data_IF_206355309930
#
_entry.id   IF_206355309930
#
_cell.length_a   1.000
_cell.length_b   1.000
_cell.length_c   1.000
_cell.angle_alpha   90.00
_cell.angle_beta   90.00
_cell.angle_gamma   90.00
#
_symmetry.space_group_name_H-M   'P 1'
#
loop_
_entity.id
_entity.type
_entity.pdbx_description
1 polymer ?
#
# COMPACT_ATOMS: atom_id res chain seq x y z
N UNK A 1 67.26 -23.85 40.72
CA UNK A 1 65.83 -24.04 40.60
C UNK A 1 65.54 -22.66 40.37
N UNK A 2 64.74 -22.42 38.94
CA UNK A 2 63.30 -21.58 38.85
C UNK A 2 63.73 -20.33 39.07
N UNK A 3 63.53 -19.56 37.69
CA UNK A 3 63.08 -19.14 36.92
C UNK A 3 61.95 -18.01 36.96
N UNK A 4 62.07 -17.02 35.84
CA UNK A 4 61.05 -15.71 35.37
C UNK A 4 60.67 -14.55 36.13
N UNK A 5 60.60 -14.09 35.06
CA UNK A 5 60.02 -12.38 35.62
C UNK A 5 59.78 -11.51 34.85
N UNK A 6 60.17 -11.24 32.87
CA UNK A 6 59.64 -10.41 32.21
C UNK A 6 58.81 -10.25 31.63
N UNK A 7 57.28 -9.62 32.17
CA UNK A 7 56.17 -9.64 30.95
C UNK A 7 55.78 -8.39 30.99
N UNK A 8 56.19 -7.38 30.07
CA UNK A 8 55.52 -6.32 29.38
C UNK A 8 54.50 -6.16 28.71
N UNK A 9 53.44 -5.94 29.09
CA UNK A 9 51.79 -5.58 29.14
C UNK A 9 51.83 -4.64 28.05
N UNK A 10 51.61 -4.96 26.65
CA UNK A 10 51.07 -4.08 25.31
C UNK A 10 49.96 -3.73 26.12
N UNK A 11 48.96 -2.75 26.41
CA UNK A 11 47.50 -2.53 26.14
C UNK A 11 47.30 -2.20 24.80
N UNK A 12 46.46 -3.32 24.01
CA UNK A 12 45.66 -2.96 22.74
C UNK A 12 44.78 -2.50 23.07
N UNK A 13 44.46 -1.18 22.79
CA UNK A 13 42.78 -0.53 22.63
C UNK A 13 41.85 -0.44 21.38
N UNK A 14 41.30 -1.32 21.68
CA UNK A 14 40.50 -2.22 20.98
C UNK A 14 39.28 -1.09 20.16
N UNK A 15 39.20 -0.42 19.48
CA UNK A 15 38.02 0.24 18.83
C UNK A 15 37.02 0.08 17.87
N UNK A 16 36.21 -0.54 18.79
CA UNK A 16 34.93 -1.17 18.52
C UNK A 16 34.17 -0.18 17.82
N UNK A 17 34.35 -0.19 16.31
CA UNK A 17 34.14 0.70 15.32
C UNK A 17 32.25 0.00 15.54
N UNK A 18 31.14 0.40 16.12
CA UNK A 18 29.72 0.20 16.53
C UNK A 18 29.46 0.96 15.26
N UNK A 19 29.34 -0.59 14.26
CA UNK A 19 27.81 -0.13 13.13
C UNK A 19 26.53 -0.10 13.42
N UNK A 20 26.39 1.65 13.65
CA UNK A 20 25.22 2.18 13.82
C UNK A 20 24.25 1.69 12.64
N UNK A 21 23.56 0.11 12.86
CA UNK A 21 22.38 0.40 11.93
C UNK A 21 21.28 1.14 12.45
N UNK A 22 20.89 1.68 10.72
CA UNK A 22 19.95 2.63 11.20
C UNK A 22 18.85 2.05 11.56
N UNK A 23 18.01 2.65 12.81
CA UNK A 23 17.02 2.47 13.58
C UNK A 23 15.60 1.61 12.56
N UNK A 24 14.98 0.64 12.79
CA UNK A 24 14.02 0.31 11.96
C UNK A 24 12.94 1.53 11.72
N UNK A 25 12.85 2.72 12.98
CA UNK A 25 11.73 4.05 12.38
C UNK A 25 12.79 4.79 11.15
N UNK A 26 13.41 4.99 10.88
CA UNK A 26 15.05 5.35 10.12
C UNK A 26 14.56 5.25 8.87
N UNK A 27 14.39 3.61 8.85
CA UNK A 27 13.91 3.37 7.43
C UNK A 27 12.49 3.57 6.95
N UNK A 28 11.45 3.59 8.35
CA UNK A 28 10.43 3.86 7.50
C UNK A 28 10.38 5.20 7.15
N UNK A 29 10.90 6.29 7.80
CA UNK A 29 10.64 7.50 7.36
C UNK A 29 11.02 8.05 5.81
N UNK A 30 11.80 6.96 5.31
CA UNK A 30 12.32 7.42 3.89
C UNK A 30 11.43 6.44 2.65
N UNK A 31 10.54 5.64 3.36
CA UNK A 31 9.45 4.97 2.32
C UNK A 31 8.65 5.96 1.49
N UNK A 32 8.21 5.56 0.23
CA UNK A 32 7.61 6.25 -0.84
C UNK A 32 6.53 5.46 -1.18
N UNK A 33 6.08 4.43 -0.48
CA UNK A 33 4.86 3.44 -0.57
C UNK A 33 4.74 2.57 0.61
N UNK A 34 3.46 2.55 0.82
CA UNK A 34 2.89 1.22 1.29
C UNK A 34 1.92 0.87 1.38
N UNK A 35 1.03 -0.31 1.73
CA UNK A 35 -0.31 -0.53 2.14
C UNK A 35 -1.00 -0.20 3.39
N UNK A 36 -1.65 0.37 3.65
CA UNK A 36 -2.51 0.52 5.14
C UNK A 36 -2.37 -0.70 5.61
N UNK A 37 -2.50 -0.09 6.80
CA UNK A 37 -2.10 -0.99 8.11
C UNK A 37 -3.38 -1.20 8.57
N UNK A 38 -4.31 -0.26 8.63
CA UNK A 38 -6.25 -0.14 8.73
C UNK A 38 -6.78 0.90 7.21
N UNK A 39 -7.75 0.80 7.19
CA UNK A 39 -8.72 1.40 6.66
C UNK A 39 -9.31 2.28 7.38
N UNK A 40 -10.10 3.85 7.44
CA UNK A 40 -10.82 4.37 8.17
C UNK A 40 -12.21 3.86 9.01
N UNK A 41 -12.35 2.44 8.47
CA UNK A 41 -13.27 1.89 9.66
C UNK A 41 -14.51 2.00 9.18
N UNK A 42 -15.06 2.69 7.88
CA UNK A 42 -16.57 3.38 7.18
C UNK A 42 -16.13 2.39 6.21
N UNK A 43 -15.85 0.90 5.95
CA UNK A 43 -15.59 0.60 4.10
C UNK A 43 -15.44 1.33 3.25
N UNK A 44 -15.75 1.28 1.79
CA UNK A 44 -15.54 2.68 0.67
C UNK A 44 -15.75 4.10 1.31
N UNK A 45 -16.23 3.93 2.18
CA UNK A 45 -16.79 5.89 2.24
C UNK A 45 -15.41 6.30 2.80
N UNK A 46 -14.78 6.64 1.76
CA UNK A 46 -13.23 7.22 2.41
C UNK A 46 -13.63 8.81 2.24
N UNK A 47 -14.89 9.53 2.67
CA UNK A 47 -14.96 10.99 2.55
C UNK A 47 -14.48 11.52 1.09
N UNK A 48 -14.18 10.94 -0.30
CA UNK A 48 -14.01 11.00 -1.40
C UNK A 48 -12.19 10.84 -1.50
N UNK A 49 -11.45 11.58 -2.84
CA UNK A 49 -10.60 11.34 -2.76
C UNK A 49 -9.69 11.82 -1.80
N UNK A 50 -10.13 13.28 -1.09
CA UNK A 50 -9.58 14.02 -0.07
C UNK A 50 -9.26 13.18 1.19
N UNK A 51 -10.42 12.29 1.88
CA UNK A 51 -10.37 11.40 3.01
C UNK A 51 -9.71 10.46 2.53
N UNK A 52 -9.16 9.67 1.68
CA UNK A 52 -8.51 8.83 1.44
C UNK A 52 -6.85 9.03 1.13
N UNK A 53 -6.77 10.38 0.89
CA UNK A 53 -5.31 11.18 0.92
C UNK A 53 -4.75 11.04 2.63
N UNK A 54 -6.15 12.34 3.54
CA UNK A 54 -6.04 11.78 4.36
C UNK A 54 -5.49 11.14 5.61
N UNK A 55 -5.91 9.96 4.99
CA UNK A 55 -5.84 8.25 5.53
C UNK A 55 -4.33 7.86 5.10
N UNK A 56 -4.16 8.12 4.17
CA UNK A 56 -2.74 7.86 4.02
C UNK A 56 -1.17 8.84 4.72
N UNK A 57 -1.49 10.52 4.86
CA UNK A 57 -1.03 11.38 5.57
C UNK A 57 -0.99 10.37 6.83
N UNK A 58 -1.91 10.26 7.78
CA UNK A 58 -2.48 10.51 8.83
C UNK A 58 -1.00 8.83 9.00
N UNK A 59 -1.18 7.88 8.76
CA UNK A 59 -0.53 6.29 8.74
C UNK A 59 1.30 6.82 8.55
N UNK A 60 1.20 7.82 7.40
CA UNK A 60 2.65 7.91 6.97
C UNK A 60 3.15 8.78 8.28
N UNK A 61 2.37 9.93 8.62
CA UNK A 61 3.17 10.23 9.43
C UNK A 61 3.35 9.72 11.29
N UNK A 62 2.51 8.85 11.41
CA UNK A 62 2.22 7.69 12.48
C UNK A 62 4.08 6.88 12.38
N UNK A 63 4.36 6.82 11.36
CA UNK A 63 5.62 6.16 10.85
C UNK A 63 7.13 6.95 10.52
N UNK A 64 6.60 7.80 10.70
CA UNK A 64 8.08 9.47 10.62
C UNK A 64 7.89 9.92 9.19
N UNK A 65 6.96 9.06 7.96
CA UNK A 65 7.31 10.10 6.37
C UNK A 65 5.79 10.67 6.21
N UNK A 66 6.02 12.03 6.99
CA UNK A 66 4.69 12.70 7.40
C UNK A 66 5.32 13.86 6.33
N UNK A 67 6.00 14.08 6.23
CA UNK A 67 6.91 15.53 5.36
C UNK A 67 6.51 15.67 3.72
N UNK A 68 6.09 14.19 3.20
CA UNK A 68 5.70 13.52 1.87
C UNK A 68 4.45 14.08 2.04
N UNK A 69 3.64 14.34 0.48
CA UNK A 69 2.69 14.41 0.18
C UNK A 69 2.11 12.97 -0.04
N UNK A 70 1.21 12.48 0.59
CA UNK A 70 0.73 11.43 0.05
C UNK A 70 -0.83 11.03 -0.37
N UNK A 71 -0.82 10.49 -1.55
CA UNK A 71 -2.02 10.09 -2.48
C UNK A 71 -2.30 8.47 -2.33
N UNK A 72 -3.89 7.90 -1.93
CA UNK A 72 -4.40 6.96 -2.09
C UNK A 72 -4.33 6.70 -3.45
N UNK A 73 -3.89 5.61 -4.11
CA UNK A 73 -4.15 5.17 -5.38
C UNK A 73 -5.76 4.61 -5.70
N UNK A 74 -6.05 5.54 -6.14
CA UNK A 74 -7.67 5.39 -7.12
C UNK A 74 -8.00 6.36 -7.53
N UNK A 75 -8.94 5.59 -8.15
CA UNK A 75 -9.38 6.04 -9.65
C UNK A 75 -10.94 6.86 -9.13
N UNK A 76 -11.71 7.72 -9.68
CA UNK A 76 -12.94 8.01 -9.37
C UNK A 76 -13.47 8.26 -10.66
N UNK A 77 -15.11 7.98 -10.73
CA UNK A 77 -15.65 8.67 -12.21
C UNK A 77 -15.76 9.74 -12.77
N UNK A 78 -16.34 10.37 -13.43
CA UNK A 78 -16.88 12.19 -13.87
C UNK A 78 -18.24 11.58 -13.06
N UNK A 79 -18.60 13.00 -12.11
CA UNK A 79 -19.90 12.96 -11.89
C UNK A 79 -19.81 14.63 -11.14
N UNK A 80 -21.55 15.12 -11.15
CA UNK A 80 -21.33 15.87 -10.89
C UNK A 80 -20.62 18.06 -11.87
N UNK A 81 -20.69 17.17 -13.13
CA UNK A 81 -19.87 18.22 -13.82
C UNK A 81 -18.44 17.69 -13.75
N UNK A 82 -17.95 17.34 -13.08
CA UNK A 82 -16.41 16.49 -12.95
C UNK A 82 -15.96 15.79 -14.15
N UNK A 83 -14.73 15.74 -14.46
CA UNK A 83 -13.84 14.96 -14.87
C UNK A 83 -13.64 13.59 -14.09
N UNK A 84 -13.85 12.45 -14.71
CA UNK A 84 -12.99 11.21 -14.22
C UNK A 84 -11.39 11.47 -13.89
N UNK A 85 -11.09 11.14 -12.71
CA UNK A 85 -9.72 11.29 -12.39
C UNK A 85 -9.23 9.73 -12.35
N UNK A 86 -7.82 9.53 -13.12
CA UNK A 86 -7.51 8.44 -13.16
C UNK A 86 -6.25 8.24 -11.85
N UNK A 87 -6.05 7.11 -11.03
CA UNK A 87 -5.12 7.00 -9.86
C UNK A 87 -3.14 7.23 -10.24
N UNK A 88 -3.43 6.33 -11.21
CA UNK A 88 -1.54 6.57 -11.69
C UNK A 88 -1.41 8.33 -12.42
N UNK A 89 -2.75 9.20 -12.54
CA UNK A 89 -1.87 10.39 -12.61
C UNK A 89 -1.89 11.04 -11.34
N UNK A 90 -2.22 10.84 -10.17
CA UNK A 90 -2.11 11.01 -9.39
C UNK A 90 -1.22 11.07 -7.98
N UNK A 91 -0.27 10.07 -8.46
CA UNK A 91 1.07 9.56 -7.67
C UNK A 91 1.94 10.25 -8.16
N UNK A 92 2.83 9.95 -7.74
CA UNK A 92 4.50 10.85 -8.22
C UNK A 92 5.05 10.56 -9.12
N UNK A 93 6.32 10.51 -9.87
CA UNK A 93 6.91 9.67 -10.94
C UNK A 93 7.63 8.84 -10.58
N UNK A 94 7.91 8.36 -9.55
CA UNK A 94 9.06 7.23 -8.69
C UNK A 94 10.00 7.42 -8.65
N UNK A 95 11.18 6.98 -7.67
CA UNK A 95 10.87 5.69 -7.73
C UNK A 95 9.94 5.25 -6.28
N UNK A 96 9.45 4.16 -6.04
CA UNK A 96 8.64 3.93 -4.59
C UNK A 96 9.28 2.76 -4.41
N UNK A 97 9.63 3.31 -2.63
CA UNK A 97 10.01 1.95 -2.18
C UNK A 97 9.50 1.74 -0.69
N UNK A 98 8.88 0.62 -0.20
CA UNK A 98 8.33 0.08 0.67
C UNK A 98 9.41 0.71 2.35
N UNK A 99 9.04 0.50 3.36
CA UNK A 99 9.18 0.57 4.45
C UNK A 99 10.91 -0.17 4.52
N UNK A 100 10.96 -1.01 4.02
CA UNK A 100 12.42 -1.86 4.23
C UNK A 100 13.12 -1.46 2.96
N UNK A 101 13.07 -0.38 2.04
CA UNK A 101 13.78 -0.24 1.16
C UNK A 101 14.11 -0.54 -0.43
N UNK A 102 12.97 -1.61 -0.26
CA UNK A 102 12.80 -2.65 -1.60
C UNK A 102 11.88 -1.67 -2.33
N UNK A 103 12.49 -1.42 -3.35
CA UNK A 103 11.96 -0.16 -4.69
C UNK A 103 11.05 -1.24 -5.36
N UNK A 104 9.48 -1.01 -5.15
CA UNK A 104 8.18 -1.88 -5.89
C UNK A 104 8.23 -1.45 -7.38
N UNK A 105 8.24 0.29 -7.70
CA UNK A 105 8.74 0.39 -8.98
C UNK A 105 9.31 1.40 -9.38
N UNK A 106 10.09 1.77 -10.31
CA UNK A 106 11.24 2.85 -10.50
C UNK A 106 10.36 4.00 -11.52
N UNK A 107 9.45 3.77 -12.02
CA UNK A 107 8.39 4.57 -12.92
C UNK A 107 6.61 3.98 -12.96
N UNK A 108 5.70 5.07 -13.44
CA UNK A 108 4.62 5.11 -13.62
C UNK A 108 4.73 3.51 -14.65
N UNK A 109 5.69 3.76 -15.87
CA UNK A 109 5.29 2.44 -16.74
C UNK A 109 5.36 1.06 -15.80
N UNK A 110 6.78 1.29 -15.41
CA UNK A 110 7.50 -0.17 -14.32
C UNK A 110 5.65 -0.84 -13.54
N UNK A 111 5.23 0.29 -12.80
CA UNK A 111 4.48 0.38 -12.17
C UNK A 111 3.20 -0.44 -12.32
N UNK A 112 2.89 -0.41 -14.00
CA UNK A 112 1.95 -0.68 -15.03
C UNK A 112 2.46 -1.70 -15.74
N UNK A 113 3.40 -1.95 -15.45
CA UNK A 113 4.25 -3.03 -16.32
C UNK A 113 4.23 -4.38 -15.62
N UNK A 114 5.10 -5.56 -16.14
CA UNK A 114 4.80 -6.94 -15.61
C UNK A 114 5.88 -7.18 -14.58
N UNK A 115 6.72 -6.17 -14.76
CA UNK A 115 8.20 -6.42 -13.88
C UNK A 115 7.86 -5.64 -12.29
N UNK A 116 6.72 -5.04 -12.19
CA UNK A 116 7.08 -4.53 -10.40
C UNK A 116 7.23 -5.57 -9.44
N UNK A 117 7.51 -4.76 -8.57
CA UNK A 117 7.94 -6.04 -7.23
C UNK A 117 6.58 -5.51 -6.53
N UNK A 118 5.45 -5.69 -6.58
CA UNK A 118 4.40 -5.92 -5.67
C UNK A 118 4.30 -7.03 -5.53
N UNK A 119 4.36 -7.47 -4.62
CA UNK A 119 4.37 -9.27 -4.21
C UNK A 119 3.64 -8.99 -2.23
N UNK A 120 3.51 -9.94 -1.74
CA UNK A 120 2.71 -10.13 -0.19
C UNK A 120 3.85 -9.70 0.34
N UNK A 121 5.52 -9.56 -0.03
CA UNK A 121 6.56 -9.46 0.98
C UNK A 121 7.22 -8.10 1.01
N UNK A 122 6.08 -7.72 -0.12
CA UNK A 122 7.21 -5.97 -0.55
C UNK A 122 5.73 -4.91 -0.39
N UNK A 123 4.45 -5.82 -0.73
CA UNK A 123 3.51 -4.62 -0.59
C UNK A 123 3.47 -4.91 1.26
N UNK A 124 4.54 -3.70 1.94
CA UNK A 124 4.10 -4.11 3.37
C UNK A 124 3.45 -2.85 3.77
N UNK A 125 3.35 -2.70 5.02
CA UNK A 125 2.27 -1.72 5.98
C UNK A 125 3.59 -0.23 6.10
N UNK A 126 3.03 0.18 6.35
CA UNK A 126 3.75 1.55 7.00
C UNK A 126 4.82 1.56 7.62
N UNK A 127 4.52 0.41 8.70
CA UNK A 127 5.22 -0.10 9.70
C UNK A 127 6.53 -0.92 9.57
N UNK A 128 6.31 -1.50 7.87
CA UNK A 128 7.19 -2.40 7.36
C UNK A 128 6.52 -3.65 7.56
N UNK A 129 5.26 -4.28 7.87
CA UNK A 129 4.97 -5.64 8.55
C UNK A 129 4.24 -6.31 6.95
N UNK A 130 4.09 -7.26 6.68
CA UNK A 130 3.71 -8.23 5.87
C UNK A 130 1.95 -8.09 6.28
N UNK A 131 1.62 -7.34 5.30
CA UNK A 131 -0.09 -7.54 5.14
C UNK A 131 -0.74 -8.66 5.22
N UNK A 132 -1.86 -9.14 5.74
CA UNK A 132 -2.42 -10.45 5.63
C UNK A 132 -2.91 -10.96 4.34
N UNK A 133 -2.81 -12.12 3.62
CA UNK A 133 -2.80 -12.56 2.11
C UNK A 133 -4.01 -13.37 2.39
N UNK A 134 -4.11 -13.95 0.95
CA UNK A 134 -5.30 -15.29 1.04
C UNK A 134 -4.29 -16.18 1.29
N UNK A 135 -5.56 -17.20 2.21
CA UNK A 135 -4.95 -17.69 3.18
C UNK A 135 -4.56 -17.97 4.52
N UNK A 136 -4.35 -16.19 5.04
CA UNK A 136 -4.35 -15.44 6.33
C UNK A 136 -5.74 -15.35 7.02
N UNK A 137 -6.01 -15.45 8.23
CA UNK A 137 -6.96 -15.34 9.36
C UNK A 137 -6.29 -13.95 9.71
N UNK A 138 -7.09 -12.62 9.70
CA UNK A 138 -8.29 -12.67 8.62
C UNK A 138 -7.74 -12.23 7.06
N UNK A 139 -8.36 -12.61 6.23
CA UNK A 139 -8.00 -12.49 4.69
C UNK A 139 -7.96 -11.01 4.76
N UNK A 140 -7.04 -10.36 4.34
CA UNK A 140 -6.96 -8.80 3.86
C UNK A 140 -6.45 -8.21 2.67
N UNK A 141 -6.22 -9.24 1.53
CA UNK A 141 -5.41 -8.66 0.46
C UNK A 141 -6.45 -8.28 -0.82
N UNK A 142 -7.08 -8.03 -0.68
CA UNK A 142 -8.22 -7.16 -1.43
C UNK A 142 -7.81 -5.76 -1.26
N UNK A 143 -7.28 -4.44 -2.07
CA UNK A 143 -7.48 -3.42 -1.82
C UNK A 143 -8.14 -2.37 -2.83
N UNK A 144 -8.70 -1.38 -2.14
CA UNK A 144 -9.33 -0.57 -3.16
C UNK A 144 -8.49 0.05 -3.95
N UNK A 145 -9.23 0.21 -5.54
CA UNK A 145 -8.16 0.82 -6.48
C UNK A 145 -9.70 1.66 -7.40
N UNK A 146 -10.71 0.96 -7.74
CA UNK A 146 -11.48 1.57 -8.63
C UNK A 146 -11.32 1.81 -10.15
N UNK A 147 -9.84 1.16 -10.34
CA UNK A 147 -9.07 1.45 -11.57
C UNK A 147 -9.12 0.26 -12.59
N UNK A 148 -8.72 0.69 -13.56
CA UNK A 148 -8.39 -0.65 -15.04
C UNK A 148 -6.99 -0.69 -14.43
N UNK A 149 -6.38 -1.87 -15.20
CA UNK A 149 -5.48 -2.37 -14.75
C UNK A 149 -4.13 -1.39 -15.40
N UNK A 150 -4.17 -0.63 -16.32
CA UNK A 150 -3.32 0.73 -16.84
C UNK A 150 -3.54 1.62 -15.70
N UNK A 151 -4.16 2.12 -14.42
CA UNK A 151 -4.79 2.72 -13.78
C UNK A 151 -5.11 3.54 -13.94
N UNK A 152 -6.18 3.91 -15.09
CA UNK A 152 -7.38 4.68 -15.77
C UNK A 152 -8.68 4.77 -15.02
N UNK A 153 -9.61 5.41 -14.97
CA UNK A 153 -10.50 5.52 -14.66
C UNK A 153 -11.54 4.17 -15.44
N UNK A 154 -12.42 3.81 -14.70
CA UNK A 154 -13.53 3.15 -15.57
C UNK A 154 -14.38 4.48 -16.34
N UNK A 155 -14.87 3.87 -17.13
CA UNK A 155 -15.82 4.48 -18.15
C UNK A 155 -17.19 5.13 -17.68
N UNK A 156 -17.61 6.41 -17.99
CA UNK A 156 -18.80 7.42 -17.33
C UNK A 156 -20.12 6.08 -17.52
N UNK A 157 -20.93 5.93 -16.32
CA UNK A 157 -22.04 5.37 -16.22
C UNK A 157 -21.59 3.89 -15.29
N UNK A 158 -20.06 3.69 -15.37
CA UNK A 158 -19.84 2.28 -14.81
C UNK A 158 -19.34 2.89 -13.56
N UNK A 159 -19.75 2.59 -12.49
CA UNK A 159 -19.30 3.49 -10.96
C UNK A 159 -18.79 2.30 -10.01
N UNK A 160 -17.57 1.60 -10.15
CA UNK A 160 -16.18 0.97 -9.82
C UNK A 160 -15.72 1.49 -8.45
N UNK A 161 -16.45 2.32 -7.75
CA UNK A 161 -15.63 3.17 -7.05
C UNK A 161 -16.41 3.55 -5.45
N UNK A 162 -18.04 2.85 -5.22
CA UNK A 162 -18.99 3.16 -4.29
C UNK A 162 -19.10 5.01 -4.44
N UNK A 163 -19.63 5.33 -5.37
CA UNK A 163 -19.81 6.53 -5.44
C UNK A 163 -18.86 7.98 -5.39
N UNK A 164 -17.83 8.00 -5.87
CA UNK A 164 -16.39 8.30 -5.68
C UNK A 164 -16.16 8.43 -4.01
N UNK A 165 -15.82 6.97 -3.71
CA UNK A 165 -15.33 6.73 -2.19
C UNK A 165 -16.37 7.61 -1.52
N UNK A 166 -17.54 7.62 -1.39
CA UNK A 166 -18.46 8.67 -0.65
C UNK A 166 -19.69 7.15 -0.02
N UNK A 167 -20.26 6.00 -0.20
CA UNK A 167 -21.02 5.09 0.09
C UNK A 167 -20.47 4.19 0.61
N UNK A 168 -20.94 3.51 1.75
CA UNK A 168 -20.92 2.98 2.80
C UNK A 168 -21.61 1.61 2.23
N UNK A 169 -22.33 1.54 1.50
CA UNK A 169 -23.49 0.48 1.30
C UNK A 169 -23.81 0.27 -0.07
N UNK A 170 -23.86 1.08 -1.26
CA UNK A 170 -24.60 0.98 -2.26
C UNK A 170 -23.39 1.46 -3.42
N UNK A 171 -23.12 0.14 -4.24
CA UNK A 171 -22.27 0.59 -5.32
C UNK A 171 -21.15 -0.95 -4.86
N UNK A 172 -20.26 -0.83 -5.99
CA UNK A 172 -18.89 -1.77 -6.09
C UNK A 172 -17.77 -1.00 -6.38
N UNK A 173 -16.84 -1.21 -5.56
CA UNK A 173 -15.44 -0.61 -5.88
C UNK A 173 -14.54 -1.98 -6.84
N UNK A 174 -14.02 -1.56 -7.65
CA UNK A 174 -12.92 -2.86 -7.90
C UNK A 174 -11.76 -2.71 -6.94
N UNK A 175 -11.52 -3.58 -6.99
CA UNK A 175 -10.26 -4.15 -5.88
C UNK A 175 -9.26 -4.64 -6.60
N UNK A 176 -8.12 -4.72 -6.13
CA UNK A 176 -7.19 -5.79 -6.60
C UNK A 176 -6.00 -6.30 -5.27
N UNK A 177 -5.38 -7.14 -5.75
CA UNK A 177 -4.93 -8.38 -4.92
C UNK A 177 -2.99 -7.35 -4.50
N UNK A 178 -2.99 -7.44 -3.12
CA UNK A 178 -1.80 -7.26 -2.41
C UNK A 178 -0.52 -7.91 -2.56
N UNK A 179 -1.60 -9.81 -2.48
CA UNK A 179 -0.60 -10.28 -2.53
C UNK A 179 -0.40 -10.89 -3.92
N UNK A 180 -0.87 -11.01 -4.81
CA UNK A 180 -0.97 -11.16 -5.91
C UNK A 180 -1.73 -12.48 -6.28
N UNK A 181 -2.54 -12.88 -5.39
CA UNK A 181 -2.39 -14.39 -5.41
C UNK A 181 -4.35 -13.75 -5.31
N UNK A 182 -5.02 -14.88 -7.09
CA UNK A 182 -6.40 -15.10 -6.86
C UNK A 182 -6.63 -16.34 -6.32
N UNK A 183 -7.99 -16.86 -6.81
CA UNK A 183 -8.70 -18.31 -7.42
C UNK A 183 -8.02 -18.72 -8.99
N UNK A 184 -7.66 -18.10 -9.64
CA UNK A 184 -7.20 -18.56 -11.00
C UNK A 184 -5.99 -18.40 -11.28
N UNK A 185 -5.25 -19.10 -11.95
CA UNK A 185 -3.86 -18.45 -12.77
C UNK A 185 -4.16 -17.52 -14.15
N UNK A 186 -5.03 -16.61 -13.97
CA UNK A 186 -5.21 -15.35 -14.86
C UNK A 186 -4.92 -14.16 -14.48
N UNK A 187 -4.36 -13.10 -15.51
CA UNK A 187 -4.15 -11.89 -15.46
C UNK A 187 -5.27 -10.98 -13.83
N UNK A 188 -6.50 -11.11 -14.03
CA UNK A 188 -7.38 -10.21 -13.02
C UNK A 188 -7.08 -10.81 -11.95
N UNK A 189 -7.03 -12.17 -11.90
CA UNK A 189 -6.77 -13.13 -10.56
C UNK A 189 -5.64 -12.71 -9.68
N UNK A 190 -4.54 -12.32 -10.73
CA UNK A 190 -3.19 -11.91 -10.08
C UNK A 190 -2.94 -10.18 -9.92
N UNK A 191 -3.63 -9.22 -10.62
CA UNK A 191 -3.88 -7.72 -10.69
C UNK A 191 -3.79 -7.29 -9.66
N UNK A 192 -2.67 -6.42 -9.00
CA UNK A 192 -2.61 -5.80 -8.38
C UNK A 192 -4.07 -4.61 -8.01
N UNK A 193 -4.42 -3.88 -8.94
CA UNK A 193 -5.03 -2.96 -8.95
C UNK A 193 -6.54 -3.46 -9.27
N UNK A 194 -6.89 -4.10 -10.58
CA UNK A 194 -7.84 -4.57 -10.88
C UNK A 194 -8.67 -6.23 -11.34
N UNK A 195 -8.65 -6.44 -10.25
CA UNK A 195 -8.93 -7.77 -10.03
C UNK A 195 -10.56 -8.54 -10.49
N UNK A 196 -10.79 -7.90 -9.37
CA UNK A 196 -12.62 -7.85 -9.35
C UNK A 196 -13.51 -6.83 -8.56
N UNK A 197 -15.00 -7.09 -8.43
CA UNK A 197 -15.51 -6.12 -8.16
C UNK A 197 -15.49 -6.16 -6.18
N UNK A 198 -15.84 -5.78 -5.37
CA UNK A 198 -16.23 -5.86 -4.15
C UNK A 198 -17.95 -6.37 -4.32
N UNK A 199 -18.05 -7.20 -2.89
CA UNK A 199 -19.41 -7.67 -3.28
C UNK A 199 -20.00 -7.98 -1.78
N UNK A 200 -21.26 -7.87 -1.66
CA UNK A 200 -21.95 -8.41 -0.40
C UNK A 200 -23.07 -7.72 -0.02
N UNK A 201 -23.92 -8.37 0.60
CA UNK A 201 -25.48 -8.43 0.94
C UNK A 201 -25.71 -6.74 0.61
N UNK A 202 -25.20 -5.68 1.17
CA UNK A 202 -25.64 -4.49 1.66
C UNK A 202 -24.58 -3.37 0.81
N UNK A 203 -24.08 -4.04 -0.53
CA UNK A 203 -24.42 -3.54 -1.81
C UNK A 203 -22.92 -3.92 -2.14
N UNK A 204 -22.10 -3.91 -1.73
CA UNK A 204 -20.46 -4.39 -1.99
C UNK A 204 -19.78 -3.38 -1.48
N UNK A 205 -20.10 -2.22 -0.63
CA UNK A 205 -18.81 -0.48 -0.22
C UNK A 205 -19.28 -0.79 1.43
N UNK A 206 -19.70 -1.67 2.44
CA UNK A 206 -19.93 -1.56 3.35
C UNK A 206 -18.52 -2.28 4.05
N UNK A 207 -18.11 -2.04 5.00
CA UNK A 207 -16.76 -2.91 5.69
C UNK A 207 -17.25 -4.29 6.07
N UNK A 208 -18.07 -5.24 6.29
CA UNK A 208 -19.21 -6.46 6.54
C UNK A 208 -18.56 -6.75 5.10
N UNK A 209 -18.93 -6.11 3.82
CA UNK A 209 -18.92 -6.50 2.75
C UNK A 209 -18.00 -6.55 1.74
N UNK A 210 -16.87 -5.45 2.35
CA UNK A 210 -15.28 -5.75 2.01
C UNK A 210 -14.70 -6.96 2.51
N UNK A 211 -14.61 -7.12 4.24
CA UNK A 211 -14.47 -8.46 4.76
C UNK A 211 -14.85 -9.59 4.40
N UNK A 212 -16.00 -9.86 3.87
CA UNK A 212 -16.69 -10.98 2.87
C UNK A 212 -15.80 -11.07 1.75
N UNK A 213 -15.45 -10.26 0.91
CA UNK A 213 -14.76 -10.32 -0.16
C UNK A 213 -13.47 -10.54 -0.34
N UNK A 214 -11.99 -10.37 0.73
CA UNK A 214 -10.94 -10.71 0.73
C UNK A 214 -10.69 -9.30 1.44
N UNK A 215 -11.25 -8.54 1.77
CA UNK A 215 -10.60 -7.12 2.21
C UNK A 215 -10.75 -6.38 3.56
N UNK A 216 -10.22 -5.23 3.98
CA UNK A 216 -10.65 -4.77 4.60
C UNK A 216 -10.86 -3.07 4.41
N UNK A 217 -11.01 -2.44 3.60
CA UNK A 217 -11.02 -1.47 2.90
C UNK A 217 -9.16 -0.59 3.29
N UNK A 218 -8.66 -1.76 2.80
CA UNK A 218 -7.30 -1.07 2.98
C UNK A 218 -6.97 -0.48 1.07
N UNK A 219 -5.98 0.52 1.32
CA UNK A 219 -5.52 1.69 0.50
C UNK A 219 -3.50 1.07 0.05
N UNK A 220 -3.56 1.58 -0.94
CA UNK A 220 -2.39 1.88 -1.43
C UNK A 220 -2.27 3.05 -1.21
N UNK A 221 -1.07 3.77 -0.80
CA UNK A 221 -0.13 4.90 -0.49
C UNK A 221 1.44 5.27 -1.53
N UNK A 222 1.02 5.94 -2.23
CA UNK A 222 1.79 7.13 -2.50
C UNK A 222 2.48 7.95 -2.33
N UNK A 223 3.98 8.78 -2.24
CA UNK A 223 4.14 9.93 -2.09
C UNK A 223 4.00 10.19 -3.65
N UNK A 224 3.85 11.57 -3.96
CA UNK A 224 3.37 12.69 -4.88
C UNK A 224 4.27 13.28 -5.29
N UNK A 225 5.64 13.47 -4.71
CA UNK A 225 7.09 14.44 -5.40
C UNK A 225 7.04 14.25 -6.30
#
# INVERSE_FOLDING_TARGET
MIRIGISATISGLALVMALVAPSARAQSADMTFFVTSSGPGKGADLGGLVGADAQCQKLAQASGAGAKTWRAYLSTQAADGKPSVNARDRIGKGPWQNAKGAVIAKDVADLHGAANNLTKQTALSEKGEVTNGRGDTPNRHDILTGSQPDGTAFAAGDDKTCKNWTSSTQGAAVVGHADRQGLRDDEPSKSWNSSHPSRGPDGGCSQADLKSTGGDGLLYCFAAN
#
